data_IF_229733973456
#
_entry.id   IF_229733973456
#
_cell.length_a   1.000
_cell.length_b   1.000
_cell.length_c   1.000
_cell.angle_alpha   90.00
_cell.angle_beta   90.00
_cell.angle_gamma   90.00
#
_symmetry.space_group_name_H-M   'P 1'
#
loop_
_entity.id
_entity.type
_entity.pdbx_description
1 polymer ?
#
# COMPACT_ATOMS: atom_id res chain seq x y z
N UNK A 1 1.73 46.50 50.98
CA UNK A 1 0.65 44.96 49.87
C UNK A 1 1.66 44.25 50.16
N UNK A 2 1.21 43.18 50.82
CA UNK A 2 1.67 41.81 50.48
C UNK A 2 2.95 41.43 49.53
N UNK A 3 4.26 40.68 50.16
CA UNK A 3 5.03 40.02 49.22
C UNK A 3 4.73 38.45 49.04
N UNK A 4 4.55 37.55 47.93
CA UNK A 4 4.18 36.28 48.14
C UNK A 4 4.76 35.08 46.87
N UNK A 5 6.25 35.02 46.98
CA UNK A 5 6.79 33.53 46.68
C UNK A 5 6.83 33.09 45.61
N UNK A 6 7.97 32.61 44.94
CA UNK A 6 8.38 31.64 43.68
C UNK A 6 8.22 30.39 44.17
N UNK A 7 7.37 29.33 43.24
CA UNK A 7 7.98 27.86 43.17
C UNK A 7 8.50 27.08 42.15
N UNK A 8 9.24 27.48 42.22
CA UNK A 8 10.29 26.23 41.27
C UNK A 8 10.12 24.64 41.88
N UNK A 9 9.36 23.93 41.34
CA UNK A 9 9.44 22.58 41.23
C UNK A 9 10.67 22.04 40.32
N UNK A 10 11.65 21.71 40.47
CA UNK A 10 12.71 20.44 40.17
C UNK A 10 11.97 19.19 39.98
N UNK A 11 12.20 18.65 39.17
CA UNK A 11 11.71 17.17 39.08
C UNK A 11 13.40 16.32 38.44
N UNK A 12 13.79 15.69 39.68
CA UNK A 12 15.34 15.04 39.39
C UNK A 12 15.72 14.16 38.32
N UNK A 13 16.49 14.05 37.97
CA UNK A 13 16.72 12.64 37.17
C UNK A 13 17.51 11.86 37.88
N UNK A 14 17.11 10.31 37.69
CA UNK A 14 17.64 9.08 38.23
C UNK A 14 16.95 7.86 37.36
N UNK A 15 18.11 6.53 36.89
CA UNK A 15 19.13 6.35 37.27
C UNK A 15 19.70 5.53 36.44
N UNK A 16 20.25 5.12 35.35
CA UNK A 16 21.03 3.57 34.57
C UNK A 16 20.88 2.33 35.00
N UNK A 17 20.28 1.63 34.89
CA UNK A 17 20.63 -0.16 34.87
C UNK A 17 21.17 -0.69 33.68
N UNK A 18 22.37 -0.44 33.46
CA UNK A 18 23.14 -2.05 33.23
C UNK A 18 23.28 -2.99 33.77
N UNK A 19 23.01 -3.90 32.51
CA UNK A 19 22.40 -5.64 32.31
C UNK A 19 23.68 -5.90 31.31
N UNK A 20 24.45 -6.94 31.70
CA UNK A 20 25.15 -7.25 30.73
C UNK A 20 25.39 -9.07 31.35
N UNK A 21 24.80 -9.79 30.75
CA UNK A 21 24.93 -11.15 31.50
C UNK A 21 24.81 -12.09 30.22
N UNK A 22 26.23 -12.76 29.59
CA UNK A 22 26.53 -14.10 29.24
C UNK A 22 26.29 -14.45 28.18
N UNK A 23 26.39 -15.00 27.48
CA UNK A 23 26.53 -16.19 26.25
C UNK A 23 26.45 -17.46 26.74
N UNK A 24 25.90 -18.29 25.88
CA UNK A 24 25.65 -19.68 25.74
C UNK A 24 25.80 -19.96 24.13
N UNK A 25 26.53 -20.60 23.93
CA UNK A 25 27.39 -21.11 22.74
C UNK A 25 26.97 -22.55 23.34
N UNK A 26 26.30 -23.55 21.75
CA UNK A 26 26.07 -24.67 22.17
C UNK A 26 25.33 -25.47 21.27
N UNK A 27 25.74 -26.06 20.03
CA UNK A 27 25.18 -26.55 18.82
C UNK A 27 24.49 -27.73 19.37
N UNK A 28 23.40 -27.76 18.78
CA UNK A 28 23.12 -29.15 17.70
C UNK A 28 22.22 -29.41 17.03
N UNK A 29 22.38 -29.61 16.12
CA UNK A 29 21.28 -30.09 15.21
C UNK A 29 20.69 -30.99 15.23
N UNK A 30 19.47 -31.04 14.81
CA UNK A 30 18.73 -31.98 14.38
C UNK A 30 17.53 -31.36 13.07
N UNK A 31 17.57 -32.26 12.07
CA UNK A 31 17.04 -31.94 10.89
C UNK A 31 16.38 -33.54 10.92
N UNK A 32 15.22 -33.35 11.13
CA UNK A 32 14.54 -35.01 10.88
C UNK A 32 13.87 -34.42 9.14
N UNK A 33 14.74 -35.48 8.72
CA UNK A 33 14.19 -36.12 7.12
C UNK A 33 13.04 -36.83 7.44
N UNK A 34 12.08 -36.24 6.54
CA UNK A 34 11.28 -37.24 5.83
C UNK A 34 10.90 -38.91 6.59
N UNK A 35 9.40 -38.58 7.36
CA UNK A 35 7.90 -39.38 6.67
C UNK A 35 7.35 -38.68 5.45
N UNK A 36 8.00 -39.43 4.26
CA UNK A 36 6.59 -39.76 3.25
C UNK A 36 5.39 -40.06 3.54
N UNK A 37 4.50 -39.16 3.51
CA UNK A 37 3.51 -39.20 3.34
C UNK A 37 2.95 -39.11 1.70
N UNK A 38 3.12 -40.15 1.07
CA UNK A 38 2.97 -40.14 -0.54
C UNK A 38 1.25 -40.04 -0.51
N UNK A 39 0.89 -38.70 -0.64
CA UNK A 39 -0.13 -37.99 -1.13
C UNK A 39 -0.31 -38.34 -2.41
N UNK A 40 -1.31 -38.82 -3.05
CA UNK A 40 -1.67 -39.06 -4.62
C UNK A 40 -1.42 -37.77 -4.92
N UNK A 41 -0.63 -37.83 -6.20
CA UNK A 41 -0.83 -37.13 -7.06
C UNK A 41 -1.58 -36.60 -8.21
N UNK A 42 -2.60 -35.71 -8.22
CA UNK A 42 -3.71 -35.43 -8.88
C UNK A 42 -2.98 -35.10 -10.15
N UNK A 43 -2.73 -36.36 -11.32
CA UNK A 43 -2.12 -35.85 -12.84
C UNK A 43 -3.06 -35.00 -13.38
N UNK A 44 -3.12 -33.59 -13.24
CA UNK A 44 -3.53 -32.55 -14.15
C UNK A 44 -3.11 -32.77 -15.50
N UNK A 45 -3.63 -34.00 -15.99
CA UNK A 45 -3.54 -34.13 -17.93
C UNK A 45 -4.19 -33.03 -18.11
N UNK A 46 -3.28 -32.46 -19.10
CA UNK A 46 -3.46 -31.93 -20.39
C UNK A 46 -3.87 -29.99 -19.93
N UNK A 47 -2.98 -29.55 -20.96
CA UNK A 47 -3.52 -28.06 -20.66
C UNK A 47 -4.62 -28.03 -21.57
N UNK A 48 -5.67 -27.79 -21.36
CA UNK A 48 -6.47 -27.07 -22.70
C UNK A 48 -5.93 -25.03 -22.45
N UNK A 49 -5.55 -24.86 -23.72
CA UNK A 49 -5.47 -23.74 -24.35
C UNK A 49 -6.76 -22.74 -23.61
N UNK A 50 -6.83 -21.64 -22.64
CA UNK A 50 -7.87 -20.83 -23.05
C UNK A 50 -7.83 -19.69 -24.33
N UNK A 51 -8.55 -20.82 -25.26
CA UNK A 51 -9.05 -19.59 -26.44
C UNK A 51 -9.61 -18.50 -25.42
N UNK A 52 -9.55 -17.36 -25.89
CA UNK A 52 -9.83 -16.27 -25.39
C UNK A 52 -11.65 -16.15 -25.28
N UNK A 53 -12.24 -16.64 -23.81
CA UNK A 53 -13.84 -15.97 -24.28
C UNK A 53 -14.07 -15.03 -25.00
N UNK A 54 -14.25 -14.99 -25.83
CA UNK A 54 -15.31 -13.72 -26.44
C UNK A 54 -16.59 -13.57 -25.35
N UNK A 55 -16.14 -12.73 -24.78
CA UNK A 55 -17.39 -11.85 -23.65
C UNK A 55 -18.40 -11.67 -24.44
N UNK A 56 -19.90 -11.79 -24.65
CA UNK A 56 -20.71 -11.05 -25.05
C UNK A 56 -20.68 -9.74 -23.99
N UNK A 57 -20.73 -8.92 -24.99
CA UNK A 57 -21.01 -7.25 -24.71
C UNK A 57 -21.54 -7.18 -23.02
N UNK A 58 -21.07 -7.17 -22.12
CA UNK A 58 -21.71 -6.62 -20.50
C UNK A 58 -21.92 -5.15 -20.73
N UNK A 59 -22.97 -4.64 -20.67
CA UNK A 59 -23.79 -3.22 -20.88
C UNK A 59 -23.15 -2.67 -18.90
N UNK A 60 -21.91 -2.80 -18.53
CA UNK A 60 -21.63 -2.61 -17.51
C UNK A 60 -20.06 -2.34 -16.67
N UNK A 61 -18.92 -2.22 -17.72
CA UNK A 61 -18.05 -1.93 -17.31
C UNK A 61 -17.78 -0.14 -17.63
N UNK A 62 -18.43 0.31 -16.62
CA UNK A 62 -17.94 2.09 -16.52
C UNK A 62 -16.50 2.32 -16.54
N UNK A 63 -15.36 1.84 -17.82
CA UNK A 63 -14.34 2.38 -17.99
C UNK A 63 -14.04 4.20 -17.66
N UNK A 64 -13.43 4.12 -16.17
CA UNK A 64 -13.44 5.12 -15.83
C UNK A 64 -12.48 5.87 -16.24
N UNK A 65 -12.83 7.34 -16.92
CA UNK A 65 -11.97 7.88 -18.45
C UNK A 65 -10.39 8.05 -17.28
N UNK A 66 -9.36 7.91 -18.07
CA UNK A 66 -7.97 8.57 -17.68
C UNK A 66 -7.91 10.19 -16.77
N UNK A 67 -8.65 11.31 -17.66
CA UNK A 67 -8.45 12.33 -17.19
C UNK A 67 -9.89 13.22 -16.56
N UNK A 68 -10.82 12.24 -16.06
CA UNK A 68 -11.80 12.39 -15.50
C UNK A 68 -11.83 13.16 -14.24
N UNK A 69 -12.03 14.07 -13.55
CA UNK A 69 -12.36 14.79 -12.69
C UNK A 69 -12.89 14.04 -11.28
N UNK A 70 -12.25 14.12 -10.16
CA UNK A 70 -12.46 12.92 -9.38
C UNK A 70 -13.49 13.16 -8.72
N UNK A 71 -14.26 11.81 -8.63
CA UNK A 71 -16.02 12.17 -8.48
C UNK A 71 -15.87 11.25 -6.87
N UNK A 72 -16.08 12.39 -5.59
CA UNK A 72 -15.98 12.05 -4.26
C UNK A 72 -17.41 10.83 -3.78
N UNK A 73 -18.34 10.65 -5.11
CA UNK A 73 -18.69 9.69 -4.71
C UNK A 73 -19.57 8.27 -5.21
N UNK A 74 -18.23 8.31 -5.79
CA UNK A 74 -17.92 7.19 -6.39
C UNK A 74 -16.57 6.35 -5.91
N UNK A 75 -16.53 5.26 -5.43
CA UNK A 75 -15.27 4.69 -4.39
C UNK A 75 -14.36 4.13 -5.74
N UNK A 76 -14.80 4.08 -6.92
CA UNK A 76 -13.84 3.56 -7.82
C UNK A 76 -13.21 4.72 -8.54
N UNK A 77 -13.45 6.13 -8.49
CA UNK A 77 -12.86 7.05 -9.14
C UNK A 77 -11.94 7.51 -7.91
N UNK A 78 -12.67 7.20 -6.43
CA UNK A 78 -11.65 7.61 -5.58
C UNK A 78 -10.53 6.27 -5.22
N UNK A 79 -10.60 5.56 -5.21
CA UNK A 79 -9.82 4.46 -5.58
C UNK A 79 -8.49 4.71 -6.45
N UNK A 80 -8.89 4.79 -7.80
CA UNK A 80 -7.93 5.24 -8.84
C UNK A 80 -6.94 6.67 -8.40
N UNK A 81 -7.55 7.64 -7.84
CA UNK A 81 -6.97 8.98 -6.82
C UNK A 81 -6.26 8.40 -6.93
N UNK A 82 -6.48 7.83 -5.21
CA UNK A 82 -5.52 7.41 -4.17
C UNK A 82 -4.57 6.87 -4.90
N UNK A 83 -4.54 6.02 -5.60
CA UNK A 83 -3.30 4.81 -6.28
C UNK A 83 -2.68 5.65 -7.10
N UNK A 84 -2.93 6.53 -7.86
CA UNK A 84 -2.37 7.85 -9.07
C UNK A 84 -1.16 8.61 -8.24
N UNK A 85 -1.66 8.82 -6.98
CA UNK A 85 -1.03 9.86 -5.76
C UNK A 85 -0.25 9.61 -5.13
N UNK A 86 -0.52 8.02 -4.66
CA UNK A 86 0.55 6.70 -3.50
C UNK A 86 1.49 6.48 -4.33
N UNK A 87 1.07 6.08 -5.77
CA UNK A 87 2.33 5.25 -6.47
C UNK A 87 3.23 6.44 -7.45
N UNK A 88 2.47 7.13 -7.88
CA UNK A 88 3.25 8.80 -8.70
C UNK A 88 4.25 9.58 -7.49
N UNK A 89 4.96 9.10 -7.34
CA UNK A 89 6.41 9.67 -6.38
C UNK A 89 7.25 9.66 -7.39
N UNK A 90 7.87 11.14 -7.00
CA UNK A 90 9.04 11.56 -7.28
C UNK A 90 10.71 11.20 -6.83
N UNK A 91 11.44 10.80 -7.38
CA UNK A 91 13.08 10.42 -7.16
C UNK A 91 13.09 11.77 -5.70
N UNK A 92 13.35 12.83 -6.22
CA UNK A 92 13.50 14.52 -6.05
C UNK A 92 12.28 14.36 -4.26
N UNK A 93 10.86 13.57 -4.09
CA UNK A 93 10.21 13.92 -3.32
C UNK A 93 11.21 14.06 -2.00
N UNK A 94 10.61 14.67 -1.01
CA UNK A 94 10.58 14.49 0.05
C UNK A 94 10.35 12.86 0.74
N UNK A 95 10.61 12.58 1.80
CA UNK A 95 10.29 11.46 2.55
C UNK A 95 8.78 12.11 3.25
N UNK A 96 7.65 11.37 3.43
CA UNK A 96 6.40 11.95 2.98
C UNK A 96 5.67 12.82 2.39
N UNK A 97 6.54 12.99 0.97
CA UNK A 97 5.45 13.91 0.21
C UNK A 97 4.82 13.64 -0.35
N UNK A 98 4.15 12.38 -0.50
CA UNK A 98 3.37 11.90 -0.83
C UNK A 98 2.05 11.46 -0.02
N UNK A 99 2.04 11.71 1.30
CA UNK A 99 1.16 12.22 2.14
C UNK A 99 0.32 13.48 2.10
N UNK A 100 1.09 13.84 1.51
CA UNK A 100 0.11 15.33 1.25
C UNK A 100 -0.87 15.35 0.30
N UNK A 101 -0.41 14.33 -0.83
CA UNK A 101 -1.30 13.85 -2.49
C UNK A 101 -1.91 13.15 -1.80
N UNK A 102 -2.05 12.15 -1.34
CA UNK A 102 -2.83 11.13 -0.38
C UNK A 102 -4.38 11.65 0.66
N UNK A 103 -3.75 12.85 1.12
CA UNK A 103 -4.77 12.99 2.29
C UNK A 103 -6.24 13.30 1.85
N UNK A 104 -6.53 14.00 0.93
CA UNK A 104 -7.61 14.55 0.29
C UNK A 104 -8.94 12.65 0.15
N UNK A 105 -8.00 11.90 -0.28
CA UNK A 105 -8.60 10.47 -0.41
C UNK A 105 -8.46 9.71 0.54
N UNK A 106 -8.08 9.92 1.81
CA UNK A 106 -8.04 9.06 2.63
C UNK A 106 -8.13 9.23 4.32
N UNK A 107 -8.94 8.31 5.14
CA UNK A 107 -9.47 8.60 6.28
C UNK A 107 -8.24 8.98 7.24
N UNK A 108 -8.41 9.71 8.26
CA UNK A 108 -7.46 10.05 8.91
C UNK A 108 -7.01 9.54 9.95
N UNK A 109 -7.46 8.19 10.32
CA UNK A 109 -6.80 6.97 10.80
C UNK A 109 -5.48 6.08 10.13
N UNK A 110 -6.03 6.09 8.60
CA UNK A 110 -5.07 5.24 7.72
C UNK A 110 -4.26 6.34 7.14
N UNK A 111 -4.17 7.56 7.34
CA UNK A 111 -3.32 8.85 7.20
C UNK A 111 -2.08 8.57 8.45
N UNK A 112 -2.51 8.91 9.44
CA UNK A 112 -1.73 8.28 10.59
C UNK A 112 -0.78 7.57 10.28
N UNK A 113 -1.57 6.14 10.33
CA UNK A 113 -1.12 4.73 9.65
C UNK A 113 0.12 4.90 9.11
N UNK A 114 -0.08 5.59 7.73
CA UNK A 114 0.86 5.73 6.58
C UNK A 114 1.99 6.54 6.73
N UNK A 115 1.42 7.63 8.00
CA UNK A 115 2.72 8.61 9.18
C UNK A 115 3.71 7.70 9.36
N UNK A 116 3.38 6.88 9.99
CA UNK A 116 4.15 5.95 11.06
C UNK A 116 4.88 4.89 10.44
N UNK A 117 4.27 4.16 9.08
CA UNK A 117 4.60 3.03 8.11
C UNK A 117 5.56 4.02 7.73
N UNK A 118 5.86 5.29 7.21
CA UNK A 118 6.97 5.66 6.50
C UNK A 118 7.49 6.58 7.55
N UNK A 119 8.63 5.67 7.57
CA UNK A 119 9.79 6.46 8.77
C UNK A 119 10.51 7.55 8.05
N UNK A 120 10.96 8.35 8.96
CA UNK A 120 11.22 9.67 9.14
C UNK A 120 12.45 10.05 8.03
N UNK A 121 13.47 8.23 7.74
CA UNK A 121 14.55 8.36 7.25
C UNK A 121 14.63 7.96 5.39
N UNK A 122 15.35 8.32 5.02
CA UNK A 122 15.52 7.52 3.43
C UNK A 122 16.51 5.83 4.23
N UNK A 123 15.85 5.00 4.20
CA UNK A 123 16.19 3.52 4.24
C UNK A 123 17.20 3.37 3.19
N UNK A 124 16.93 2.23 3.09
CA UNK A 124 17.89 1.33 1.91
C UNK A 124 17.28 1.21 0.40
N UNK A 125 15.68 0.89 0.71
CA UNK A 125 15.10 0.81 -0.77
C UNK A 125 14.96 2.39 -1.02
N UNK A 126 14.66 3.46 -0.24
CA UNK A 126 14.67 4.85 -0.17
C UNK A 126 15.72 5.46 -1.39
N UNK A 127 17.16 4.81 -0.32
CA UNK A 127 18.17 5.41 -0.71
C UNK A 127 18.62 4.71 -2.70
N UNK A 128 18.23 3.66 -3.15
CA UNK A 128 18.29 2.96 -4.35
C UNK A 128 17.38 3.55 -5.19
N UNK A 129 15.97 3.75 -4.86
CA UNK A 129 15.67 4.66 -5.61
C UNK A 129 15.67 6.18 -6.10
N UNK A 130 16.07 6.73 -5.05
CA UNK A 130 16.81 8.13 -5.57
C UNK A 130 18.11 7.90 -6.12
N UNK A 131 19.04 6.80 -5.83
CA UNK A 131 20.16 6.66 -6.87
C UNK A 131 19.63 6.01 -8.07
N UNK A 132 18.65 5.63 -8.50
CA UNK A 132 18.36 5.16 -10.05
C UNK A 132 17.87 6.32 -10.55
N UNK A 133 17.91 7.23 -9.72
CA UNK A 133 16.77 9.00 -10.42
C UNK A 133 15.85 8.19 -11.27
N UNK A 134 14.58 7.61 -10.48
CA UNK A 134 13.36 6.78 -10.90
C UNK A 134 12.54 8.13 -11.08
N UNK A 135 11.31 8.36 -12.17
CA UNK A 135 10.31 8.98 -11.45
C UNK A 135 9.21 7.84 -11.33
N UNK A 136 8.91 7.57 -10.57
CA UNK A 136 7.29 6.57 -10.89
C UNK A 136 6.05 7.47 -11.05
N UNK A 137 5.65 7.08 -12.34
CA UNK A 137 4.08 7.48 -12.48
C UNK A 137 3.51 6.60 -12.72
N UNK A 138 2.12 6.74 -12.24
CA UNK A 138 1.17 5.40 -12.38
C UNK A 138 0.37 5.84 -12.85
N UNK A 139 -0.08 4.79 -14.07
CA UNK A 139 -1.17 4.90 -15.11
C UNK A 139 -2.32 3.51 -14.98
N UNK A 140 -3.50 4.26 -13.96
CA UNK A 140 -4.45 3.35 -14.21
C UNK A 140 -4.89 2.76 -14.84
N UNK A 141 -5.04 1.54 -15.31
CA UNK A 141 -5.69 0.86 -16.56
C UNK A 141 -6.53 0.41 -16.07
N UNK A 142 -7.36 0.44 -15.06
CA UNK A 142 -8.70 0.02 -14.49
C UNK A 142 -9.06 -0.27 -12.91
N UNK A 143 -10.20 0.28 -12.48
CA UNK A 143 -10.64 -0.03 -11.57
C UNK A 143 -11.81 -0.88 -11.51
N UNK A 144 -11.83 -1.89 -10.50
CA UNK A 144 -13.64 -2.84 -10.64
C UNK A 144 -13.46 -2.80 -8.76
N UNK A 145 -15.01 -3.58 -8.52
CA UNK A 145 -15.25 -3.78 -7.06
C UNK A 145 -15.53 -5.18 -7.90
N UNK A 146 -15.24 -6.42 -7.23
CA UNK A 146 -15.16 -7.63 -7.85
C UNK A 146 -16.76 -8.19 -7.02
N UNK A 147 -17.37 -9.17 -7.92
CA UNK A 147 -18.71 -9.50 -7.33
C UNK A 147 -19.12 -9.78 -6.09
N UNK A 148 -17.84 -10.73 -5.46
CA UNK A 148 -17.40 -11.44 -4.27
C UNK A 148 -17.06 -10.64 -2.91
N UNK A 149 -16.25 -9.31 -3.74
CA UNK A 149 -16.05 -8.33 -2.28
C UNK A 149 -17.24 -7.92 -1.41
N UNK A 150 -16.79 -7.35 0.06
CA UNK A 150 -17.82 -7.32 0.56
C UNK A 150 -18.18 -5.98 0.32
N UNK A 151 -19.29 -5.71 0.44
CA UNK A 151 -20.06 -4.41 0.56
C UNK A 151 -21.02 -3.82 1.23
N UNK A 152 -21.55 -2.86 1.67
CA UNK A 152 -22.27 -2.21 1.94
C UNK A 152 -22.66 -0.61 2.15
N UNK A 153 -23.61 -0.11 2.12
CA UNK A 153 -23.89 1.23 1.72
C UNK A 153 -22.66 2.57 2.48
N UNK A 154 -21.98 1.97 3.04
CA UNK A 154 -20.86 2.49 3.57
C UNK A 154 -19.20 2.25 3.42
N UNK A 155 -19.19 0.98 2.99
CA UNK A 155 -17.62 0.30 2.76
C UNK A 155 -18.00 -0.44 1.73
N UNK A 156 -16.72 -0.44 1.20
CA UNK A 156 -16.68 -1.49 -0.20
C UNK A 156 -15.33 -1.93 -0.36
N UNK A 157 -14.25 -3.30 -0.61
CA UNK A 157 -13.73 -2.90 -1.45
C UNK A 157 -13.35 -2.85 -3.18
N UNK A 158 -12.46 -2.07 -3.30
CA UNK A 158 -12.17 -1.92 -4.65
C UNK A 158 -10.85 -2.52 -5.08
N UNK A 159 -10.26 -2.84 -6.21
CA UNK A 159 -8.96 -3.55 -6.62
C UNK A 159 -8.88 -2.76 -7.88
N UNK A 160 -7.54 -1.74 -7.55
CA UNK A 160 -6.89 -0.76 -8.76
C UNK A 160 -6.13 -1.81 -9.81
N UNK A 161 -6.20 -1.93 -10.65
CA UNK A 161 -4.82 -2.17 -11.86
C UNK A 161 -4.44 -1.28 -12.18
N UNK A 162 -2.85 -1.21 -12.18
CA UNK A 162 -1.98 -0.08 -12.87
C UNK A 162 -0.70 -0.64 -13.29
N UNK A 163 0.05 0.73 -14.32
CA UNK A 163 1.25 0.49 -14.52
C UNK A 163 1.82 1.00 -14.08
N UNK A 164 3.50 1.12 -13.24
CA UNK A 164 4.64 1.82 -12.99
C UNK A 164 5.25 2.11 -13.96
N UNK A 165 6.01 3.41 -14.22
CA UNK A 165 6.91 3.75 -15.34
C UNK A 165 7.63 4.16 -14.49
N UNK A 166 9.01 3.69 -14.81
CA UNK A 166 10.49 4.36 -14.02
C UNK A 166 10.91 5.20 -15.64
N UNK A 167 11.51 6.23 -15.50
CA UNK A 167 12.28 6.45 -17.04
C UNK A 167 13.00 5.72 -17.60
N UNK A 168 13.48 4.71 -17.31
CA UNK A 168 14.18 3.54 -17.48
C UNK A 168 13.52 3.19 -17.84
N UNK A 169 12.37 2.52 -17.72
CA UNK A 169 11.55 1.24 -18.30
C UNK A 169 10.40 1.82 -19.81
N UNK A 170 10.67 3.55 -19.53
CA UNK A 170 9.56 3.58 -20.39
C UNK A 170 10.39 3.97 -21.68
N UNK A 171 11.78 4.22 -21.56
CA UNK A 171 12.76 3.89 -22.61
C UNK A 171 13.01 2.79 -23.41
N UNK A 172 12.60 1.87 -22.43
CA UNK A 172 12.57 0.26 -23.13
C UNK A 172 11.51 -0.27 -23.48
N UNK A 173 10.32 0.08 -23.28
CA UNK A 173 8.66 0.40 -23.75
C UNK A 173 8.45 -0.92 -22.30
N UNK A 174 8.87 -1.11 -21.60
CA UNK A 174 8.72 -2.27 -20.27
C UNK A 174 7.46 -1.64 -19.60
N UNK A 175 6.02 -2.46 -19.83
CA UNK A 175 5.25 -2.00 -18.92
C UNK A 175 5.05 -3.12 -17.75
N UNK A 176 5.05 -3.25 -16.38
CA UNK A 176 5.10 -4.08 -15.35
C UNK A 176 3.29 -3.95 -15.06
N UNK A 177 2.48 -4.53 -15.39
CA UNK A 177 1.64 -4.43 -14.40
C UNK A 177 1.28 -4.64 -13.21
N UNK A 178 0.60 -3.92 -12.21
CA UNK A 178 0.41 -4.21 -10.67
C UNK A 178 -0.75 -4.08 -10.08
N UNK A 179 -1.07 -4.66 -8.84
CA UNK A 179 -2.83 -4.86 -8.50
C UNK A 179 -2.66 -3.94 -7.46
N UNK A 180 -3.51 -3.25 -6.73
CA UNK A 180 -3.41 -3.01 -5.26
C UNK A 180 -5.15 -2.96 -4.88
N UNK A 181 -5.44 -3.41 -3.62
CA UNK A 181 -6.68 -3.81 -3.21
C UNK A 181 -6.93 -2.78 -2.30
N UNK A 182 -7.63 -2.43 -1.91
CA UNK A 182 -7.89 -1.13 -1.04
C UNK A 182 -9.66 -0.91 -0.23
N UNK A 183 -9.67 -0.51 0.93
CA UNK A 183 -10.77 -0.31 1.57
C UNK A 183 -11.33 0.41 1.63
N UNK A 184 -12.46 1.28 1.21
CA UNK A 184 -12.95 2.82 1.11
C UNK A 184 -13.85 2.59 2.12
N UNK A 185 -14.60 3.81 2.93
CA UNK A 185 -15.59 3.81 3.51
C UNK A 185 -16.07 5.06 3.61
N UNK A 186 -17.17 5.81 3.51
CA UNK A 186 -18.04 6.61 3.34
C UNK A 186 -18.07 7.55 4.65
N UNK A 187 -17.64 8.68 4.21
CA UNK A 187 -17.47 9.90 5.46
C UNK A 187 -17.45 11.03 4.97
N UNK A 188 -17.75 12.18 5.83
CA UNK A 188 -18.29 13.43 5.26
C UNK A 188 -19.16 13.64 4.13
N UNK A 189 -19.33 12.80 3.36
CA UNK A 189 -20.76 12.89 2.24
C UNK A 189 -19.47 11.98 0.93
N UNK A 190 -18.68 11.74 1.00
CA UNK A 190 -17.62 11.04 0.06
C UNK A 190 -16.71 9.59 0.35
N UNK A 191 -16.71 9.22 -0.45
CA UNK A 191 -15.70 7.57 -0.30
C UNK A 191 -14.50 8.28 0.18
N UNK A 192 -13.63 7.79 1.23
CA UNK A 192 -12.21 7.90 1.46
C UNK A 192 -11.73 6.05 1.40
N UNK A 193 -10.39 6.05 1.71
CA UNK A 193 -9.55 4.97 1.66
C UNK A 193 -9.54 4.81 3.32
N UNK A 194 -9.42 3.23 3.79
CA UNK A 194 -9.51 3.52 5.39
C UNK A 194 -7.99 2.26 5.17
N UNK A 195 -8.16 1.49 4.27
CA UNK A 195 -6.78 0.52 4.33
C UNK A 195 -6.68 -0.18 3.02
N UNK A 196 -5.23 -0.90 2.90
CA UNK A 196 -4.79 -1.29 1.53
C UNK A 196 -4.55 -2.82 2.01
N UNK A 197 -5.00 -3.61 1.37
CA UNK A 197 -3.99 -5.00 1.16
C UNK A 197 -2.95 -5.03 0.37
N UNK A 198 -1.76 -5.44 0.19
CA UNK A 198 -0.83 -5.79 -0.70
C UNK A 198 -0.14 -5.03 -1.74
N UNK A 199 1.11 -5.28 -2.30
CA UNK A 199 0.97 -5.40 -3.63
C UNK A 199 1.17 -6.34 -4.47
N UNK A 200 0.41 -6.71 -5.09
CA UNK A 200 0.23 -8.21 -6.30
C UNK A 200 0.82 -7.92 -7.52
#
# INVERSE_FOLDING_TARGET
MKPGTAHRRRVPAATLVLGAVLAVAGCSQQVPSDTARTSPEPTISGLPHPSAPAYPDDPGTSRSPSGATVDPSDPQSVAGAFVKAFVGRRYDDPPRAFLKKVKPFTTADYLARLRQETGDGCGTACKAYIRAKSVTTASVSGTVIPPEAPRTKSSVWVQVSYTKFTKSQVEKGNHIPYGMVLHLRKQGGGWLVSERQGQV
#
